data_IF_060999198104
#
_entry.id   IF_060999198104
#
_cell.length_a   1.000
_cell.length_b   1.000
_cell.length_c   1.000
_cell.angle_alpha   90.00
_cell.angle_beta   90.00
_cell.angle_gamma   90.00
#
_symmetry.space_group_name_H-M   'P 1'
#
loop_
_entity.id
_entity.type
_entity.pdbx_description
1 polymer ?
#
# COMPACT_ATOMS: atom_id res chain seq x y z
N UNK A 1 -2.39 -11.46 -8.31
CA UNK A 1 -2.19 -10.68 -9.82
C UNK A 1 -3.58 -10.36 -10.59
N UNK A 2 -4.05 -11.35 -11.22
CA UNK A 2 -5.30 -11.98 -11.43
C UNK A 2 -6.23 -9.98 -11.09
N UNK A 3 -6.76 -10.39 -10.10
CA UNK A 3 -7.29 -8.71 -9.10
C UNK A 3 -6.55 -7.79 -9.47
N UNK A 4 -5.75 -7.76 -8.85
CA UNK A 4 -4.67 -6.61 -9.14
C UNK A 4 -4.73 -5.67 -10.49
N UNK A 5 -5.15 -6.87 -11.71
CA UNK A 5 -4.53 -6.01 -12.86
C UNK A 5 -5.95 -5.60 -13.16
N UNK A 6 -6.78 -6.54 -12.45
CA UNK A 6 -8.47 -6.63 -13.07
C UNK A 6 -8.85 -4.51 -12.33
N UNK A 7 -8.37 -4.63 -11.17
CA UNK A 7 -8.06 -3.23 -10.60
C UNK A 7 -7.81 -1.79 -10.97
N UNK A 8 -6.39 -2.15 -11.92
CA UNK A 8 -5.48 -1.43 -12.80
C UNK A 8 -5.88 -1.02 -14.12
N UNK A 9 -6.88 -1.60 -14.52
CA UNK A 9 -7.73 -1.49 -15.71
C UNK A 9 -8.80 -0.79 -15.55
N UNK A 10 -9.48 -1.46 -14.34
CA UNK A 10 -10.90 -0.37 -14.03
C UNK A 10 -10.39 0.92 -14.16
N UNK A 11 -9.32 1.00 -12.97
CA UNK A 11 -8.57 2.16 -12.35
C UNK A 11 -8.10 3.07 -13.91
N UNK A 12 -7.68 2.62 -14.89
CA UNK A 12 -6.96 3.49 -16.04
C UNK A 12 -8.62 4.07 -16.88
N UNK A 13 -9.48 2.97 -16.84
CA UNK A 13 -10.43 3.14 -17.68
C UNK A 13 -11.42 4.74 -17.12
N UNK A 14 -11.41 4.53 -16.14
CA UNK A 14 -12.52 5.24 -14.95
C UNK A 14 -12.18 6.48 -14.71
N UNK A 15 -10.72 6.62 -14.55
CA UNK A 15 -9.64 7.84 -14.16
C UNK A 15 -8.73 8.31 -14.72
N UNK A 16 -7.91 7.15 -15.56
CA UNK A 16 -6.66 7.29 -16.22
C UNK A 16 -7.22 7.95 -17.89
N UNK A 17 -8.34 7.77 -18.41
CA UNK A 17 -8.79 8.65 -19.54
C UNK A 17 -9.10 9.73 -19.18
N UNK A 18 -10.32 10.29 -18.51
CA UNK A 18 -11.04 11.18 -18.42
C UNK A 18 -11.15 12.05 -17.08
N UNK A 19 -10.84 12.99 -17.25
CA UNK A 19 -11.19 14.22 -16.45
C UNK A 19 -9.80 15.20 -16.40
N UNK A 20 -10.11 16.18 -15.22
CA UNK A 20 -9.24 17.75 -15.40
C UNK A 20 -7.79 16.67 -14.68
N UNK A 21 -7.96 15.78 -13.83
CA UNK A 21 -7.03 15.05 -12.91
C UNK A 21 -6.02 13.98 -13.59
N UNK A 22 -6.38 13.70 -14.71
CA UNK A 22 -6.04 12.59 -15.51
C UNK A 22 -4.55 12.52 -15.62
N UNK A 23 -4.09 13.32 -15.99
CA UNK A 23 -2.05 13.33 -15.26
C UNK A 23 -2.05 12.43 -14.01
N UNK A 24 -1.90 12.77 -12.72
CA UNK A 24 -2.44 12.67 -11.44
C UNK A 24 -2.39 11.20 -11.38
N UNK A 25 -3.80 11.14 -12.11
CA UNK A 25 -4.30 9.43 -12.04
C UNK A 25 -3.22 8.09 -12.85
N UNK A 26 -2.97 9.19 -13.74
CA UNK A 26 -1.77 8.15 -14.72
C UNK A 26 -0.52 7.84 -13.77
N UNK A 27 0.00 8.69 -12.90
CA UNK A 27 1.10 8.78 -12.22
C UNK A 27 0.33 7.63 -11.18
N UNK A 28 -0.69 7.49 -10.58
CA UNK A 28 -0.59 6.56 -9.40
C UNK A 28 -0.90 4.93 -10.08
N UNK A 29 -1.02 4.82 -11.12
CA UNK A 29 -0.87 3.68 -11.72
C UNK A 29 0.32 3.14 -11.13
N UNK A 30 1.51 3.69 -11.29
CA UNK A 30 2.31 3.31 -10.59
C UNK A 30 2.81 2.57 -9.18
N UNK A 31 1.63 3.50 -8.58
CA UNK A 31 1.34 3.05 -6.48
C UNK A 31 0.87 1.24 -6.83
N UNK A 32 -0.30 1.97 -8.06
CA UNK A 32 -0.99 0.53 -7.83
C UNK A 32 -0.59 -0.94 -8.27
N UNK A 33 0.58 -0.55 -9.33
CA UNK A 33 1.89 -1.60 -9.82
C UNK A 33 2.67 -1.66 -8.53
N UNK A 34 3.09 -0.59 -7.78
CA UNK A 34 3.89 -1.00 -6.53
C UNK A 34 3.36 -2.09 -5.35
N UNK A 35 2.14 -1.71 -5.00
CA UNK A 35 1.35 -2.51 -4.50
C UNK A 35 1.24 -4.17 -4.96
N UNK A 36 1.15 -4.37 -6.58
CA UNK A 36 1.38 -5.71 -6.75
C UNK A 36 2.69 -6.46 -7.04
N UNK A 37 3.58 -5.85 -6.37
CA UNK A 37 4.97 -6.60 -6.56
C UNK A 37 5.58 -6.59 -4.93
N UNK A 38 4.20 -5.85 -4.03
CA UNK A 38 4.21 -5.89 -2.25
C UNK A 38 5.04 -7.71 -1.86
N UNK A 39 6.15 -8.01 -1.39
CA UNK A 39 6.10 -9.12 -0.87
C UNK A 39 6.15 -9.24 0.33
N UNK A 40 6.28 -7.70 1.11
CA UNK A 40 6.46 -7.59 2.70
C UNK A 40 5.38 -8.83 3.77
N UNK A 41 4.30 -9.16 3.40
CA UNK A 41 3.44 -10.58 3.91
C UNK A 41 4.30 -11.56 3.66
N UNK A 42 5.23 -11.68 2.78
CA UNK A 42 5.99 -13.04 3.30
C UNK A 42 7.19 -13.05 4.30
N UNK A 43 8.03 -11.84 3.97
CA UNK A 43 8.77 -11.70 5.06
C UNK A 43 8.29 -11.27 6.70
N UNK A 44 6.69 -11.24 6.80
CA UNK A 44 5.79 -10.93 7.89
C UNK A 44 5.97 -12.26 8.40
N UNK A 45 5.16 -13.30 7.64
CA UNK A 45 4.96 -15.00 7.71
C UNK A 45 6.08 -15.28 8.06
N UNK A 46 7.18 -15.48 7.70
CA UNK A 46 8.65 -16.07 8.22
C UNK A 46 9.12 -15.29 9.29
N UNK A 47 8.50 -14.32 10.20
CA UNK A 47 8.87 -13.60 10.96
C UNK A 47 10.14 -12.86 10.97
N UNK A 48 10.77 -12.73 9.72
CA UNK A 48 11.68 -11.85 9.34
C UNK A 48 11.93 -10.01 9.18
N UNK A 49 11.18 -9.86 9.83
CA UNK A 49 10.65 -8.46 10.18
C UNK A 49 11.77 -7.63 9.88
N UNK A 50 13.04 -7.82 10.52
CA UNK A 50 14.32 -6.78 10.20
C UNK A 50 14.24 -6.27 8.58
N UNK A 51 14.15 -6.90 7.81
CA UNK A 51 14.26 -6.48 6.36
C UNK A 51 13.24 -6.20 6.43
N UNK A 52 11.95 -5.89 6.20
CA UNK A 52 11.09 -5.28 6.02
C UNK A 52 11.20 -3.74 6.39
N UNK A 53 11.60 -3.76 8.03
CA UNK A 53 11.55 -2.56 8.82
C UNK A 53 13.26 -1.83 8.13
N UNK A 54 13.98 -2.38 8.42
CA UNK A 54 15.14 -1.93 7.58
C UNK A 54 14.95 -1.17 5.70
N UNK A 55 14.45 -1.79 5.22
CA UNK A 55 13.88 -1.29 3.82
C UNK A 55 12.82 -0.18 3.84
N UNK A 56 11.54 -0.35 4.66
CA UNK A 56 10.80 0.87 4.99
C UNK A 56 11.61 2.24 5.67
N UNK A 57 12.66 2.11 6.58
CA UNK A 57 12.87 3.07 7.01
C UNK A 57 13.85 3.89 5.98
N UNK A 58 14.76 3.07 5.67
CA UNK A 58 15.29 3.56 4.24
C UNK A 58 14.93 4.11 3.32
N UNK A 59 13.68 3.77 2.68
CA UNK A 59 12.72 4.09 1.57
C UNK A 59 12.36 5.53 2.57
N UNK A 60 11.51 5.49 3.21
CA UNK A 60 11.37 6.41 4.06
C UNK A 60 11.97 8.00 3.75
N UNK A 61 13.45 7.83 4.58
CA UNK A 61 14.41 9.00 4.79
C UNK A 61 14.69 8.85 3.04
N UNK A 62 14.72 8.58 2.58
CA UNK A 62 15.14 8.87 1.05
C UNK A 62 13.83 9.58 0.43
N UNK A 63 12.75 9.26 0.52
CA UNK A 63 11.69 10.08 0.45
C UNK A 63 11.46 11.28 0.97
N UNK A 64 11.81 11.39 1.93
CA UNK A 64 11.83 12.59 3.16
C UNK A 64 12.54 13.40 2.27
N UNK A 65 14.41 13.12 1.82
CA UNK A 65 14.99 13.99 1.71
C UNK A 65 14.81 14.46 -0.03
N UNK A 66 14.04 13.76 -0.76
CA UNK A 66 14.20 14.15 -2.11
C UNK A 66 12.44 14.66 -2.09
N UNK A 67 11.83 14.73 -1.21
CA UNK A 67 10.60 16.14 -0.58
C UNK A 67 10.95 16.93 -0.75
N UNK A 68 12.15 17.21 0.20
CA UNK A 68 12.62 18.77 0.71
C UNK A 68 13.08 19.42 -0.59
N UNK A 69 14.38 18.63 -0.98
CA UNK A 69 14.78 18.78 -2.58
C UNK A 69 14.25 19.44 -3.42
N UNK A 70 13.25 18.65 -3.80
CA UNK A 70 12.21 18.97 -5.10
C UNK A 70 11.28 19.60 -5.11
N UNK A 71 10.27 19.36 -3.72
CA UNK A 71 9.04 20.08 -3.47
C UNK A 71 9.30 21.65 -2.94
N UNK A 72 9.47 22.29 -3.68
CA UNK A 72 9.39 24.07 -2.77
C UNK A 72 7.98 24.82 -3.18
N UNK A 73 7.48 24.18 -3.98
CA UNK A 73 5.97 25.12 -4.02
C UNK A 73 4.92 24.56 -4.46
N UNK A 74 3.58 24.66 -4.29
CA UNK A 74 1.91 24.08 -4.15
C UNK A 74 2.27 23.62 -5.79
N UNK A 75 2.89 24.28 -6.63
CA UNK A 75 2.84 23.70 -8.20
C UNK A 75 3.46 22.52 -8.30
N UNK A 76 4.87 21.90 -7.56
CA UNK A 76 5.49 20.88 -7.78
C UNK A 76 4.88 19.29 -7.45
N UNK A 77 3.09 19.61 -6.93
CA UNK A 77 2.46 18.14 -6.61
C UNK A 77 3.01 16.75 -7.56
N UNK A 78 2.64 17.10 -9.10
CA UNK A 78 3.40 15.78 -9.80
C UNK A 78 4.71 15.54 -8.99
N UNK A 79 5.77 16.23 -9.07
CA UNK A 79 6.47 15.60 -8.61
C UNK A 79 6.56 14.90 -6.92
N UNK A 80 5.96 16.03 -6.17
CA UNK A 80 5.40 15.48 -5.15
C UNK A 80 4.96 13.56 -5.43
N UNK A 81 4.05 13.22 -6.16
CA UNK A 81 3.42 12.47 -6.79
C UNK A 81 4.32 11.20 -6.95
N UNK A 82 5.07 11.62 -8.21
CA UNK A 82 6.09 10.58 -8.62
C UNK A 82 6.98 10.14 -7.34
N UNK A 83 7.52 11.30 -6.76
CA UNK A 83 8.48 10.70 -5.66
C UNK A 83 7.78 9.67 -4.56
N UNK A 84 6.67 9.99 -4.43
CA UNK A 84 6.20 8.38 -3.55
C UNK A 84 5.94 7.76 -4.26
N UNK A 85 5.31 7.55 -5.61
CA UNK A 85 5.17 6.19 -6.03
C UNK A 85 6.40 5.57 -6.27
N UNK A 86 7.35 6.09 -6.94
CA UNK A 86 8.29 5.89 -7.52
C UNK A 86 9.07 4.78 -6.12
N UNK A 87 9.15 5.52 -4.78
CA UNK A 87 9.56 5.73 -3.79
C UNK A 87 9.19 4.15 -2.95
N UNK A 88 7.70 3.75 -3.36
CA UNK A 88 6.96 2.42 -2.95
C UNK A 88 7.79 1.48 -4.06
N UNK A 89 7.82 1.84 -5.45
CA UNK A 89 8.03 0.75 -6.22
C UNK A 89 9.08 0.12 -6.00
N UNK A 90 10.30 1.27 -6.11
CA UNK A 90 11.51 1.14 -6.01
C UNK A 90 12.01 0.04 -4.13
N UNK A 91 10.82 0.56 -3.58
CA UNK A 91 11.14 0.05 -2.54
C UNK A 91 10.32 -1.46 -2.05
N UNK A 92 9.63 -1.42 -2.86
CA UNK A 92 8.81 -2.82 -3.24
C UNK A 92 9.77 -4.32 -3.78
N UNK A 93 10.09 -3.60 -4.92
CA UNK A 93 11.13 -4.39 -5.84
C UNK A 93 12.33 -4.76 -5.40
N UNK A 94 13.17 -3.57 -4.07
CA UNK A 94 13.76 -4.49 -3.47
C UNK A 94 13.82 -5.69 -2.52
N UNK A 95 12.75 -5.41 -1.95
CA UNK A 95 12.38 -6.86 -1.59
C UNK A 95 13.08 -8.43 -2.13
N UNK A 96 12.71 -8.08 -3.51
CA UNK A 96 12.91 -9.49 -3.98
C UNK A 96 13.98 -10.21 -4.76
N UNK A 97 14.85 -8.78 -3.85
CA UNK A 97 16.81 -9.40 -3.96
C UNK A 97 16.83 -10.63 -2.90
N UNK A 98 15.81 -10.64 -1.79
CA UNK A 98 16.19 -11.40 -0.50
C UNK A 98 15.25 -12.86 -1.04
N UNK A 99 14.57 -12.51 -1.90
CA UNK A 99 13.48 -14.03 -2.45
C UNK A 99 14.16 -15.19 -2.49
N UNK A 100 15.39 -15.49 -3.34
CA UNK A 100 16.05 -16.57 -3.92
C UNK A 100 16.55 -17.39 -2.99
N UNK A 101 16.71 -16.98 -1.94
CA UNK A 101 16.80 -17.26 0.02
C UNK A 101 16.12 -18.49 0.32
N UNK A 102 14.65 -17.71 0.24
CA UNK A 102 13.77 -18.99 0.80
C UNK A 102 13.46 -19.47 -0.09
N UNK A 103 12.69 -19.39 -1.36
CA UNK A 103 11.64 -20.31 -2.59
C UNK A 103 12.99 -21.39 -2.83
N UNK A 104 12.36 -22.40 -3.26
CA UNK A 104 12.72 -23.80 -3.97
C UNK A 104 11.99 -23.21 -5.06
N UNK A 105 12.10 -24.15 -6.63
CA UNK A 105 11.31 -24.13 -7.82
C UNK A 105 10.57 -25.35 -7.28
N UNK A 106 9.16 -25.13 -7.43
CA UNK A 106 8.45 -25.83 -7.28
C UNK A 106 7.79 -26.49 -8.56
N UNK A 107 7.30 -26.94 -9.15
CA UNK A 107 6.72 -27.70 -10.48
C UNK A 107 5.17 -27.14 -10.34
N UNK A 108 5.22 -26.31 -11.38
CA UNK A 108 3.31 -25.98 -11.45
C UNK A 108 2.45 -26.66 -11.49
N UNK A 109 2.50 -28.34 -11.48
CA UNK A 109 1.86 -29.09 -11.33
C UNK A 109 1.42 -29.14 -10.47
N UNK A 110 2.10 -28.69 -8.83
CA UNK A 110 2.48 -29.25 -7.60
C UNK A 110 1.69 -28.25 -6.83
N UNK A 111 1.28 -26.88 -7.80
CA UNK A 111 0.53 -25.80 -7.08
C UNK A 111 -0.89 -26.26 -6.56
N UNK A 112 -1.36 -26.23 -5.67
CA UNK A 112 -2.98 -26.66 -5.28
C UNK A 112 -3.44 -24.96 -4.93
N UNK A 113 -3.38 -24.05 -6.18
CA UNK A 113 -4.09 -22.74 -5.62
C UNK A 113 -5.45 -22.67 -4.95
N UNK A 114 -5.95 -23.21 -5.28
CA UNK A 114 -7.38 -23.37 -4.82
C UNK A 114 -7.74 -23.68 -3.49
N UNK A 115 -6.84 -24.66 -2.74
CA UNK A 115 -6.90 -24.91 -1.35
C UNK A 115 -6.75 -23.79 -0.33
N UNK A 116 -6.15 -22.43 -0.74
CA UNK A 116 -5.74 -21.47 -0.25
C UNK A 116 -6.68 -20.28 -0.29
N UNK A 117 -7.63 -20.97 -1.11
CA UNK A 117 -9.02 -19.27 -1.31
C UNK A 117 -10.21 -19.63 -0.37
N UNK A 118 -9.93 -20.56 0.11
CA UNK A 118 -11.19 -20.45 1.28
C UNK A 118 -10.86 -20.21 2.85
N UNK A 119 -9.45 -20.07 3.39
CA UNK A 119 -9.19 -19.38 4.06
C UNK A 119 -8.59 -18.12 3.92
N UNK A 120 -8.42 -17.86 2.73
CA UNK A 120 -8.12 -16.49 2.31
C UNK A 120 -9.45 -15.68 2.27
N UNK A 121 -10.31 -16.31 1.69
CA UNK A 121 -11.61 -15.38 1.89
C UNK A 121 -11.79 -15.13 3.00
N UNK A 122 -11.68 -15.82 4.18
CA UNK A 122 -12.47 -15.69 5.44
C UNK A 122 -11.57 -14.44 6.17
N UNK A 123 -10.52 -14.65 5.93
CA UNK A 123 -9.67 -13.41 6.55
C UNK A 123 -10.17 -12.23 6.03
N UNK A 124 -10.03 -12.30 4.78
CA UNK A 124 -10.35 -11.07 3.71
C UNK A 124 -11.91 -10.17 4.38
N UNK A 125 -12.95 -10.80 4.43
CA UNK A 125 -13.65 -10.37 4.81
C UNK A 125 -14.08 -9.04 5.71
N UNK A 126 -13.39 -9.48 7.44
CA UNK A 126 -13.03 -8.83 8.23
C UNK A 126 -12.47 -7.34 7.94
N UNK A 127 -11.52 -7.44 6.67
CA UNK A 127 -10.34 -6.80 6.04
C UNK A 127 -11.42 -5.67 5.24
N UNK A 128 -11.84 -5.90 4.58
CA UNK A 128 -13.06 -5.64 3.44
C UNK A 128 -14.07 -4.31 4.43
N UNK A 129 -14.58 -5.16 5.68
CA UNK A 129 -15.70 -4.06 6.68
C UNK A 129 -14.70 -3.28 7.38
N UNK A 130 -13.24 -3.11 7.67
CA UNK A 130 -12.54 -2.38 8.13
C UNK A 130 -12.45 -1.32 7.05
N UNK A 131 -12.00 -1.64 5.75
CA UNK A 131 -11.83 -0.84 4.87
C UNK A 131 -12.57 0.07 4.21
N UNK A 132 -14.43 -0.33 4.17
CA UNK A 132 -15.18 0.19 3.93
C UNK A 132 -15.78 1.13 5.16
N UNK A 133 -15.35 0.76 5.86
CA UNK A 133 -15.41 1.80 7.43
C UNK A 133 -14.52 3.41 7.31
N UNK A 134 -13.32 3.26 7.07
CA UNK A 134 -12.45 3.96 6.97
C UNK A 134 -12.43 4.84 5.61
N UNK A 135 -12.98 4.43 4.56
CA UNK A 135 -13.05 5.27 3.64
C UNK A 135 -14.52 5.84 3.24
N UNK A 136 -15.12 4.74 3.72
CA UNK A 136 -16.35 6.10 3.64
C UNK A 136 -16.66 6.99 4.44
N UNK A 137 -15.84 7.21 5.41
CA UNK A 137 -16.15 8.44 6.21
C UNK A 137 -15.46 9.69 5.43
N UNK A 138 -14.79 9.23 4.83
CA UNK A 138 -13.78 10.29 3.91
C UNK A 138 -14.52 10.84 2.58
N UNK A 139 -15.13 9.94 1.54
CA UNK A 139 -16.20 10.26 0.45
C UNK A 139 -17.36 10.40 1.11
N UNK A 140 -18.06 10.57 2.29
CA UNK A 140 -18.93 11.01 2.56
C UNK A 140 -18.71 12.64 2.88
N UNK A 141 -17.63 12.73 3.72
CA UNK A 141 -17.17 14.05 3.95
C UNK A 141 -17.16 15.05 2.80
N UNK A 142 -16.57 14.23 1.57
CA UNK A 142 -16.09 14.97 0.22
C UNK A 142 -17.33 15.54 -0.47
N UNK A 143 -18.52 14.50 -0.25
CA UNK A 143 -19.88 14.65 -0.63
C UNK A 143 -20.81 15.33 -0.73
N UNK A 144 -20.81 15.43 1.03
CA UNK A 144 -21.43 16.53 1.87
C UNK A 144 -20.66 18.14 1.93
N UNK A 145 -19.14 18.14 2.17
CA UNK A 145 -18.86 19.17 1.91
C UNK A 145 -18.23 19.98 1.02
N UNK A 146 -19.17 21.07 0.86
CA UNK A 146 -18.54 21.74 -1.06
C UNK A 146 -17.23 22.47 -0.77
N UNK A 147 -16.77 22.50 0.31
CA UNK A 147 -15.13 22.81 0.80
C UNK A 147 -14.10 21.72 0.43
N UNK A 148 -13.86 21.26 -0.45
CA UNK A 148 -12.71 20.13 -0.51
C UNK A 148 -11.43 20.28 0.57
N UNK A 149 -11.23 21.17 1.23
CA UNK A 149 -9.82 21.68 2.25
C UNK A 149 -10.33 21.08 3.38
N UNK A 150 -11.50 21.19 3.53
CA UNK A 150 -12.13 20.31 4.59
C UNK A 150 -12.06 19.12 4.68
N UNK A 151 -11.77 18.50 3.76
CA UNK A 151 -11.58 16.89 3.75
C UNK A 151 -9.72 16.61 3.80
N UNK A 152 -9.26 17.25 3.29
CA UNK A 152 -7.45 17.70 3.52
C UNK A 152 -7.12 18.11 4.89
N UNK A 153 -7.74 18.65 5.92
CA UNK A 153 -7.86 18.70 7.66
C UNK A 153 -7.81 17.55 8.51
N UNK A 154 -9.34 17.07 7.28
CA UNK A 154 -9.94 15.93 8.43
C UNK A 154 -8.77 14.51 8.26
N UNK A 155 -7.82 14.47 6.70
CA UNK A 155 -7.16 14.11 6.39
C UNK A 155 -6.00 13.90 7.22
N UNK A 156 -5.09 15.21 7.46
CA UNK A 156 -4.32 15.43 7.90
C UNK A 156 -4.31 15.00 9.78
N UNK A 157 -5.63 15.55 10.35
CA UNK A 157 -6.19 14.71 11.89
C UNK A 157 -6.04 13.75 11.78
N UNK A 158 -6.25 12.88 11.11
CA UNK A 158 -6.65 11.38 10.64
C UNK A 158 -5.13 10.34 11.08
N UNK A 159 -4.06 11.29 10.20
CA UNK A 159 -2.40 11.17 10.37
C UNK A 159 -1.64 11.09 11.48
N UNK A 160 -2.24 12.24 12.72
CA UNK A 160 -1.90 12.49 14.02
C UNK A 160 -2.62 11.15 14.78
N UNK A 161 -3.68 10.57 14.40
CA UNK A 161 -4.61 10.00 15.27
C UNK A 161 -4.11 8.66 15.01
N UNK A 162 -3.34 8.22 13.73
CA UNK A 162 -2.79 6.97 13.16
C UNK A 162 -1.35 6.66 13.83
N UNK A 163 -0.91 7.80 14.13
CA UNK A 163 0.51 7.78 14.53
C UNK A 163 0.44 7.44 15.95
N UNK A 164 -0.24 7.34 17.14
CA UNK A 164 -0.63 6.96 17.92
C UNK A 164 -1.14 5.52 17.86
N UNK A 165 -2.07 5.19 17.22
CA UNK A 165 -2.48 3.80 16.69
C UNK A 165 -2.00 2.76 16.09
N UNK A 166 -0.65 3.19 15.66
CA UNK A 166 0.52 2.52 15.15
C UNK A 166 1.27 1.64 16.16
N UNK A 167 1.46 2.46 17.40
CA UNK A 167 2.40 2.17 18.71
C UNK A 167 1.45 0.74 19.02
N UNK A 168 -0.07 0.46 18.92
CA UNK A 168 -0.49 -0.13 19.54
C UNK A 168 -0.72 -1.62 18.39
N UNK A 169 -0.72 -1.16 17.47
CA UNK A 169 -0.92 -1.89 16.22
C UNK A 169 0.36 -2.58 15.92
N UNK A 170 1.42 -2.08 16.61
CA UNK A 170 2.79 -2.68 15.82
C UNK A 170 2.90 -4.15 16.53
N UNK A 171 2.42 -3.93 17.80
CA UNK A 171 2.21 -5.31 18.84
C UNK A 171 1.53 -6.33 17.91
N UNK A 172 0.16 -5.77 17.51
CA UNK A 172 -0.15 -7.02 16.87
C UNK A 172 0.06 -7.63 15.58
N UNK A 173 1.08 -6.84 14.97
CA UNK A 173 1.39 -7.37 13.53
C UNK A 173 2.65 -8.24 13.81
N UNK A 174 3.47 -8.16 15.20
CA UNK A 174 4.73 -9.09 15.41
C UNK A 174 4.16 -10.36 16.08
N UNK A 175 2.97 -10.06 16.93
CA UNK A 175 2.04 -11.08 17.55
C UNK A 175 1.74 -12.24 17.09
N UNK A 176 1.03 -11.85 15.81
CA UNK A 176 0.07 -12.86 15.18
C UNK A 176 0.83 -13.66 14.61
N UNK A 177 1.74 -13.59 13.57
CA UNK A 177 2.22 -14.60 13.11
C UNK A 177 3.40 -15.56 14.33
N UNK A 178 3.65 -15.16 15.28
CA UNK A 178 4.09 -15.45 16.43
C UNK A 178 3.18 -16.48 16.97
N UNK A 179 2.06 -16.45 17.07
CA UNK A 179 0.60 -16.98 18.02
C UNK A 179 0.90 -18.34 17.41
N UNK A 180 0.67 -17.86 16.16
CA UNK A 180 -0.07 -18.99 14.79
C UNK A 180 1.29 -19.57 14.45
N UNK A 181 2.46 -19.73 15.27
CA UNK A 181 3.79 -20.66 14.96
C UNK A 181 3.58 -21.30 16.26
N UNK A 182 2.58 -21.07 17.36
CA UNK A 182 2.54 -22.04 18.50
C UNK A 182 1.49 -23.16 17.85
#
# INVERSE_FOLDING_TARGET
IITMTISIFIFWVTYGMHGQYKIYYRILVIELISQCIDISWFFQGIEEFKKTVIRNSIVKLIFAICIFMFVKSPNDLIKYIVIIAGANLFGNMSLWIYIPKYIQKVAIKDLHVFKHLKPTILLFIPQIAVQIYTVLDRTMLGIIIEDKSEVGFYEQAQKVVKLLLTLITSLGTVMVPRMAST
#
